data_IF_567906784534
#
_entry.id   IF_567906784534
#
_cell.length_a   1.000
_cell.length_b   1.000
_cell.length_c   1.000
_cell.angle_alpha   90.00
_cell.angle_beta   90.00
_cell.angle_gamma   90.00
#
_symmetry.space_group_name_H-M   'P 1'
#
loop_
_entity.id
_entity.type
_entity.pdbx_description
1 polymer ?
#
# COMPACT_ATOMS: atom_id res chain seq x y z
N UNK A 1 35.77 20.28 -55.66
CA UNK A 1 34.85 18.74 -55.23
C UNK A 1 35.96 18.15 -54.37
N UNK A 2 36.31 18.74 -53.14
CA UNK A 2 36.76 18.00 -52.11
C UNK A 2 36.52 17.07 -51.67
N UNK A 3 37.92 15.91 -51.73
CA UNK A 3 37.28 14.34 -51.39
C UNK A 3 36.94 13.88 -49.99
N UNK A 4 35.75 13.56 -49.99
CA UNK A 4 35.42 12.56 -48.92
C UNK A 4 36.22 11.74 -48.11
N UNK A 5 36.92 11.76 -46.54
CA UNK A 5 37.73 10.81 -46.15
C UNK A 5 36.76 9.50 -46.34
N UNK A 6 37.42 8.52 -46.73
CA UNK A 6 36.96 6.96 -46.25
C UNK A 6 36.63 6.84 -45.01
N UNK A 7 35.16 6.46 -44.75
CA UNK A 7 34.87 6.02 -43.54
C UNK A 7 34.54 5.04 -43.13
N UNK A 8 35.78 5.27 -41.98
CA UNK A 8 36.26 3.81 -40.99
C UNK A 8 34.86 2.82 -40.86
N UNK A 9 35.54 2.33 -41.30
CA UNK A 9 34.92 0.52 -41.34
C UNK A 9 34.31 -0.23 -40.24
N UNK A 10 32.99 0.50 -39.77
CA UNK A 10 32.42 0.25 -37.96
C UNK A 10 32.87 -1.21 -37.49
N UNK A 11 33.45 -2.12 -38.77
CA UNK A 11 33.37 -3.38 -37.98
C UNK A 11 34.93 -3.74 -38.79
N UNK A 12 36.43 -3.14 -37.96
CA UNK A 12 37.55 -3.33 -38.29
C UNK A 12 37.91 -4.34 -37.04
N UNK A 13 37.38 -3.60 -35.94
CA UNK A 13 38.04 -4.33 -34.73
C UNK A 13 37.48 -5.85 -35.08
N UNK A 14 36.58 -6.67 -35.54
CA UNK A 14 36.58 -7.60 -36.17
C UNK A 14 37.81 -8.91 -36.49
N UNK A 15 38.68 -7.57 -37.01
CA UNK A 15 40.01 -8.48 -37.80
C UNK A 15 41.07 -8.77 -36.99
N UNK A 16 41.21 -8.25 -35.35
CA UNK A 16 42.06 -8.31 -34.54
C UNK A 16 42.17 -9.66 -33.65
N UNK A 17 43.34 -9.76 -33.79
CA UNK A 17 43.89 -11.43 -33.02
C UNK A 17 43.66 -11.77 -31.98
N UNK A 18 43.08 -10.75 -31.21
CA UNK A 18 42.93 -11.30 -30.31
C UNK A 18 41.52 -11.76 -29.97
N UNK A 19 40.77 -11.66 -31.14
CA UNK A 19 39.42 -12.62 -31.42
C UNK A 19 39.39 -14.12 -31.11
N UNK A 20 40.44 -14.96 -31.10
CA UNK A 20 40.73 -16.27 -31.64
C UNK A 20 41.09 -16.36 -30.45
N UNK A 21 41.27 -15.95 -29.04
CA UNK A 21 41.62 -16.55 -27.81
C UNK A 21 40.10 -16.62 -26.89
N UNK A 22 39.14 -18.09 -27.23
CA UNK A 22 38.00 -18.11 -25.91
C UNK A 22 38.63 -17.58 -24.77
N UNK A 23 39.13 -17.96 -23.91
CA UNK A 23 39.55 -17.58 -23.12
C UNK A 23 39.20 -16.14 -22.26
N UNK A 24 40.07 -15.70 -23.41
CA UNK A 24 39.73 -13.77 -23.18
C UNK A 24 38.78 -13.33 -23.51
N UNK A 25 37.96 -13.88 -24.89
CA UNK A 25 36.57 -13.20 -24.62
C UNK A 25 35.85 -13.59 -23.34
N UNK A 26 35.33 -14.34 -22.84
CA UNK A 26 35.19 -15.22 -21.95
C UNK A 26 34.91 -13.97 -20.55
N UNK A 27 36.78 -14.05 -20.04
CA UNK A 27 36.72 -13.28 -18.97
C UNK A 27 36.36 -11.60 -19.33
N UNK A 28 36.94 -11.04 -20.36
CA UNK A 28 36.15 -9.64 -20.92
C UNK A 28 34.53 -9.49 -21.16
N UNK A 29 33.82 -10.57 -21.14
CA UNK A 29 32.39 -10.63 -21.41
C UNK A 29 31.64 -10.39 -20.04
N UNK A 30 32.76 -11.17 -19.13
CA UNK A 30 32.26 -11.57 -17.63
C UNK A 30 32.31 -9.61 -16.92
N UNK A 31 33.57 -9.71 -17.20
CA UNK A 31 34.00 -8.58 -16.91
C UNK A 31 32.54 -6.74 -16.92
N UNK A 32 32.37 -6.80 -18.47
CA UNK A 32 31.50 -6.24 -18.95
C UNK A 32 29.94 -6.27 -18.22
N UNK A 33 29.77 -7.51 -18.21
CA UNK A 33 28.63 -8.34 -17.26
C UNK A 33 28.27 -7.82 -15.64
N UNK A 34 29.34 -7.59 -14.98
CA UNK A 34 29.53 -7.25 -13.42
C UNK A 34 29.48 -5.56 -13.75
N UNK A 35 30.07 -5.31 -14.66
CA UNK A 35 29.68 -3.57 -14.47
C UNK A 35 28.43 -3.22 -15.01
N UNK A 36 27.91 -4.17 -16.16
CA UNK A 36 26.27 -3.51 -16.67
C UNK A 36 25.63 -3.74 -15.14
N UNK A 37 25.26 -4.98 -14.25
CA UNK A 37 24.97 -5.12 -13.51
C UNK A 37 25.39 -4.36 -11.88
N UNK A 38 26.55 -3.85 -11.80
CA UNK A 38 26.45 -2.60 -11.15
C UNK A 38 26.30 -1.47 -10.94
N UNK A 39 25.99 -1.16 -12.70
CA UNK A 39 25.02 -0.06 -13.03
C UNK A 39 23.78 -0.32 -13.38
N UNK A 40 23.03 -1.56 -12.52
CA UNK A 40 21.69 -2.08 -12.40
C UNK A 40 20.81 -2.38 -13.54
N UNK A 41 21.63 -2.55 -14.69
CA UNK A 41 20.88 -3.07 -15.87
C UNK A 41 20.91 -4.54 -16.16
N UNK A 42 19.63 -4.97 -16.28
CA UNK A 42 19.08 -6.37 -15.97
C UNK A 42 20.21 -7.12 -17.94
N UNK A 43 20.83 -7.95 -17.19
CA UNK A 43 22.15 -8.89 -18.27
C UNK A 43 21.19 -9.85 -18.57
N UNK A 44 21.42 -10.43 -19.98
CA UNK A 44 21.04 -11.78 -20.84
C UNK A 44 22.52 -11.83 -21.34
N UNK A 45 23.35 -13.36 -21.05
CA UNK A 45 23.53 -13.90 -21.83
C UNK A 45 23.66 -14.27 -22.96
N UNK A 46 23.85 -14.18 -24.22
CA UNK A 46 23.58 -15.17 -25.43
C UNK A 46 24.40 -16.24 -25.57
N UNK A 47 24.35 -17.30 -26.00
CA UNK A 47 25.25 -18.99 -26.36
C UNK A 47 24.48 -19.57 -27.65
N UNK A 48 25.01 -19.94 -28.50
CA UNK A 48 24.78 -20.56 -29.83
C UNK A 48 25.81 -22.06 -29.98
N UNK A 49 24.88 -22.98 -30.61
CA UNK A 49 25.49 -24.14 -30.67
C UNK A 49 25.22 -24.56 -31.87
N UNK A 50 25.67 -24.83 -33.31
CA UNK A 50 25.92 -25.96 -34.34
C UNK A 50 25.76 -27.32 -33.95
N UNK A 51 23.59 -27.75 -34.01
CA UNK A 51 23.48 -28.72 -33.86
C UNK A 51 23.52 -30.02 -35.26
N UNK A 52 23.69 -31.03 -35.46
CA UNK A 52 23.91 -31.67 -36.51
C UNK A 52 22.17 -32.34 -36.70
N UNK A 53 21.98 -32.47 -38.15
CA UNK A 53 20.24 -32.62 -38.06
C UNK A 53 20.05 -33.81 -37.77
N UNK A 54 21.01 -35.30 -37.98
CA UNK A 54 21.04 -36.62 -36.96
C UNK A 54 20.73 -36.04 -35.53
N UNK A 55 21.24 -35.28 -34.80
CA UNK A 55 21.25 -34.99 -33.14
C UNK A 55 19.85 -34.36 -32.69
N UNK A 56 19.84 -33.61 -33.76
CA UNK A 56 18.12 -32.76 -33.97
C UNK A 56 17.37 -33.36 -33.98
N UNK A 57 17.17 -34.65 -35.10
CA UNK A 57 16.17 -35.28 -35.46
C UNK A 57 15.72 -36.56 -33.89
N UNK A 58 17.10 -36.90 -33.30
CA UNK A 58 16.84 -37.86 -32.07
C UNK A 58 16.18 -36.86 -31.04
N UNK A 59 16.57 -35.59 -30.83
CA UNK A 59 16.50 -34.78 -29.83
C UNK A 59 14.80 -34.50 -29.40
N UNK A 60 14.48 -34.19 -30.76
CA UNK A 60 12.90 -33.76 -31.79
C UNK A 60 12.22 -35.16 -30.95
N UNK A 61 12.40 -36.46 -31.10
CA UNK A 61 11.44 -37.49 -30.84
C UNK A 61 11.40 -37.66 -29.13
N UNK A 62 12.77 -37.44 -28.52
CA UNK A 62 12.83 -37.24 -26.72
C UNK A 62 11.85 -35.92 -26.83
N UNK A 63 11.71 -35.21 -26.69
CA UNK A 63 11.08 -34.04 -26.74
C UNK A 63 9.20 -33.81 -27.21
N UNK A 64 9.35 -34.54 -28.20
CA UNK A 64 7.93 -35.30 -28.29
C UNK A 64 7.36 -35.90 -27.37
N UNK A 65 7.97 -37.05 -27.35
CA UNK A 65 7.61 -38.27 -26.30
C UNK A 65 7.11 -37.45 -24.73
N UNK A 66 7.97 -36.40 -24.34
CA UNK A 66 7.83 -35.49 -22.97
C UNK A 66 6.71 -34.72 -23.22
N UNK A 67 6.69 -34.01 -23.93
CA UNK A 67 5.37 -33.16 -24.68
C UNK A 67 4.29 -33.64 -24.71
N UNK A 68 4.10 -34.92 -25.00
CA UNK A 68 3.05 -35.84 -25.08
C UNK A 68 2.73 -36.64 -24.08
N UNK A 69 3.59 -36.64 -22.45
CA UNK A 69 3.53 -36.79 -21.66
C UNK A 69 2.59 -36.75 -20.32
N UNK A 70 1.72 -37.58 -20.13
CA UNK A 70 0.81 -37.32 -18.92
C UNK A 70 1.06 -36.91 -17.58
N UNK A 71 2.22 -37.60 -17.21
CA UNK A 71 2.93 -37.70 -15.91
C UNK A 71 3.95 -36.82 -15.97
N UNK A 72 4.33 -36.00 -14.98
CA UNK A 72 5.67 -35.25 -14.87
C UNK A 72 6.06 -34.52 -16.05
N UNK A 73 5.23 -34.01 -16.74
CA UNK A 73 5.24 -33.38 -18.14
C UNK A 73 6.46 -32.63 -18.35
N UNK A 74 5.92 -31.75 -17.19
CA UNK A 74 7.50 -30.19 -17.25
C UNK A 74 8.88 -30.47 -16.55
N UNK A 75 9.16 -31.84 -16.13
CA UNK A 75 10.45 -32.82 -15.91
C UNK A 75 10.77 -32.84 -16.77
N UNK A 76 10.03 -33.48 -17.30
CA UNK A 76 10.51 -34.48 -19.13
C UNK A 76 10.95 -33.49 -19.65
N UNK A 77 10.60 -32.32 -20.11
CA UNK A 77 10.24 -31.12 -21.13
C UNK A 77 11.65 -30.78 -20.58
N UNK A 78 12.11 -30.07 -19.40
CA UNK A 78 13.21 -29.52 -18.53
C UNK A 78 14.45 -30.39 -18.84
N UNK A 79 14.71 -31.99 -18.96
CA UNK A 79 15.42 -32.89 -19.01
C UNK A 79 15.89 -33.07 -20.33
N UNK A 80 15.03 -32.51 -21.10
CA UNK A 80 14.64 -32.78 -22.79
C UNK A 80 15.87 -31.56 -23.11
N UNK A 81 15.46 -30.25 -22.43
CA UNK A 81 15.99 -29.74 -22.55
C UNK A 81 17.54 -29.07 -22.13
N UNK A 82 17.71 -29.17 -21.26
CA UNK A 82 19.29 -29.61 -20.50
C UNK A 82 20.38 -30.66 -21.49
N UNK A 83 19.51 -31.74 -22.04
CA UNK A 83 20.50 -32.55 -23.20
C UNK A 83 20.81 -31.40 -24.05
N UNK A 84 20.12 -30.79 -24.80
CA UNK A 84 20.43 -29.64 -25.76
C UNK A 84 21.24 -28.67 -25.27
N UNK A 85 20.97 -27.91 -24.57
CA UNK A 85 21.87 -27.12 -23.65
C UNK A 85 23.15 -26.97 -23.21
N UNK A 86 23.36 -28.33 -23.36
CA UNK A 86 25.42 -28.70 -23.26
C UNK A 86 26.06 -28.03 -24.31
N UNK A 87 27.29 -27.60 -23.42
CA UNK A 87 28.37 -26.88 -24.52
C UNK A 87 28.47 -26.07 -25.58
N UNK A 88 27.53 -25.11 -24.87
CA UNK A 88 27.36 -23.83 -26.06
C UNK A 88 28.56 -23.09 -26.11
N UNK A 89 28.72 -21.91 -27.36
CA UNK A 89 29.39 -21.45 -28.02
C UNK A 89 29.03 -19.91 -27.05
N UNK A 90 29.85 -18.98 -26.37
CA UNK A 90 29.31 -17.77 -25.75
C UNK A 90 29.68 -16.69 -27.57
N UNK A 91 28.69 -15.82 -27.33
CA UNK A 91 28.12 -14.81 -28.71
C UNK A 91 28.63 -14.05 -28.11
N UNK A 92 27.64 -13.44 -26.94
CA UNK A 92 27.44 -12.50 -26.26
C UNK A 92 26.95 -11.60 -25.35
N UNK A 93 26.99 -10.63 -24.33
CA UNK A 93 26.09 -10.41 -23.19
C UNK A 93 25.38 -9.13 -24.28
N UNK A 94 24.12 -9.19 -23.42
CA UNK A 94 22.96 -7.89 -23.89
C UNK A 94 22.85 -7.46 -21.93
N UNK A 95 22.84 -5.72 -22.42
CA UNK A 95 21.90 -5.27 -20.64
C UNK A 95 20.93 -4.45 -21.56
N UNK A 96 19.84 -4.42 -20.52
CA UNK A 96 18.81 -3.79 -20.75
C UNK A 96 18.48 -2.57 -19.68
N UNK A 97 18.79 -1.51 -20.06
CA UNK A 97 17.93 -0.66 -18.42
C UNK A 97 16.65 -0.75 -18.51
N UNK A 98 15.90 -1.54 -17.47
CA UNK A 98 14.70 -0.99 -16.34
C UNK A 98 14.44 0.33 -16.36
N UNK A 99 13.58 0.83 -16.93
CA UNK A 99 13.25 2.42 -16.38
C UNK A 99 12.10 2.35 -15.85
N UNK A 100 12.00 3.31 -14.60
CA UNK A 100 10.99 3.49 -13.71
C UNK A 100 9.85 3.48 -14.10
N UNK A 101 8.58 3.65 -13.87
CA UNK A 101 7.61 3.95 -14.50
C UNK A 101 7.52 5.44 -14.20
N UNK A 102 7.24 6.72 -15.17
CA UNK A 102 6.99 7.56 -15.26
C UNK A 102 6.17 8.48 -13.67
N UNK A 103 7.42 9.11 -12.78
CA UNK A 103 6.39 9.76 -11.53
C UNK A 103 6.98 8.82 -10.04
N UNK A 104 7.42 7.80 -10.42
CA UNK A 104 7.72 6.97 -9.16
C UNK A 104 8.11 7.39 -8.04
N UNK A 105 9.32 8.05 -8.28
CA UNK A 105 10.40 9.00 -7.66
C UNK A 105 9.74 10.15 -6.62
N UNK A 106 8.81 10.81 -7.93
CA UNK A 106 8.13 11.88 -7.48
C UNK A 106 7.08 11.34 -5.95
N UNK A 107 5.88 9.99 -6.46
CA UNK A 107 5.51 9.91 -5.61
C UNK A 107 5.84 9.30 -4.69
N UNK A 108 7.17 8.66 -4.72
CA UNK A 108 7.53 7.34 -3.18
C UNK A 108 7.88 8.89 -2.41
N UNK A 109 8.25 10.21 -2.55
CA UNK A 109 9.19 11.11 -2.31
C UNK A 109 7.68 11.65 -1.14
N UNK A 110 6.78 12.02 -1.86
CA UNK A 110 5.36 12.56 -1.46
C UNK A 110 4.81 11.55 -0.37
N UNK A 111 4.61 10.23 -1.12
CA UNK A 111 4.30 9.49 0.16
C UNK A 111 5.59 9.22 1.35
N UNK A 112 6.65 9.16 1.77
CA UNK A 112 7.62 9.46 2.35
C UNK A 112 7.14 10.22 3.10
N UNK A 113 7.16 11.67 3.10
CA UNK A 113 6.74 13.19 3.16
C UNK A 113 5.63 12.88 4.13
N UNK A 114 4.40 12.39 3.63
CA UNK A 114 3.09 12.01 4.51
C UNK A 114 3.46 10.89 5.34
N UNK A 115 4.70 10.64 5.97
CA UNK A 115 4.89 9.57 6.77
C UNK A 115 4.70 7.80 6.86
N UNK A 116 4.78 7.58 5.43
CA UNK A 116 4.05 5.97 5.06
C UNK A 116 5.75 5.91 4.93
N UNK A 117 6.27 4.70 5.67
CA UNK A 117 7.17 3.76 5.20
C UNK A 117 7.01 3.02 4.28
N UNK A 118 8.21 2.92 3.18
CA UNK A 118 8.16 1.98 2.24
C UNK A 118 9.43 0.93 2.06
N UNK A 119 8.71 -0.02 1.68
CA UNK A 119 9.10 -1.26 1.42
C UNK A 119 8.93 -1.94 0.55
N UNK A 120 10.54 -2.39 -0.40
CA UNK A 120 10.38 -3.03 -1.23
C UNK A 120 10.62 -4.65 -1.49
N UNK A 121 10.39 -4.78 -2.11
CA UNK A 121 10.14 -6.54 -2.05
C UNK A 121 10.48 -7.22 -3.17
N UNK A 122 11.29 -7.52 -3.64
CA UNK A 122 11.54 -8.14 -5.07
C UNK A 122 12.49 -9.39 -5.33
N UNK A 123 12.02 -10.47 -6.52
CA UNK A 123 12.99 -11.29 -6.65
C UNK A 123 14.40 -11.29 -7.13
N UNK A 124 14.69 -9.78 -7.37
CA UNK A 124 15.99 -9.47 -8.23
C UNK A 124 17.54 -9.70 -7.57
N UNK A 125 18.63 -10.00 -7.75
CA UNK A 125 19.47 -9.91 -7.27
C UNK A 125 19.41 -8.20 -6.56
N UNK A 126 20.51 -8.65 -5.01
CA UNK A 126 20.38 -6.87 -4.32
C UNK A 126 21.43 -6.10 -4.06
N UNK A 127 22.26 -6.40 -5.57
CA UNK A 127 23.06 -5.09 -6.41
C UNK A 127 21.97 -4.40 -7.44
N UNK A 128 21.11 -5.19 -8.01
CA UNK A 128 20.16 -4.29 -8.76
C UNK A 128 19.11 -3.63 -7.79
N UNK A 129 18.93 -4.54 -7.05
CA UNK A 129 17.51 -3.96 -6.16
C UNK A 129 18.22 -2.58 -5.27
N UNK A 130 19.39 -2.58 -5.23
CA UNK A 130 19.55 -1.58 -4.35
C UNK A 130 19.66 0.09 -5.33
N UNK A 131 20.36 -0.66 -6.79
CA UNK A 131 20.11 0.40 -7.92
C UNK A 131 18.93 0.92 -8.26
N UNK A 132 18.02 -0.29 -8.18
CA UNK A 132 16.26 0.48 -8.41
C UNK A 132 16.12 0.87 -7.15
N UNK A 133 16.12 1.03 -5.85
CA UNK A 133 16.01 2.06 -5.07
C UNK A 133 16.28 3.28 -5.01
N UNK A 134 18.44 3.07 -5.28
CA UNK A 134 18.54 4.64 -5.33
C UNK A 134 17.85 5.43 -6.70
N UNK A 135 17.65 4.88 -7.66
CA UNK A 135 17.05 5.54 -9.04
C UNK A 135 15.51 5.50 -8.09
N UNK A 136 14.53 4.95 -7.65
CA UNK A 136 13.52 5.26 -6.91
C UNK A 136 13.29 6.47 -6.04
N UNK A 137 14.37 7.02 -5.66
CA UNK A 137 14.61 7.58 -4.17
C UNK A 137 14.21 6.78 -3.15
N UNK A 138 14.27 5.58 -3.28
CA UNK A 138 13.75 5.14 -1.75
C UNK A 138 15.38 4.79 -1.36
N UNK A 139 16.07 4.79 -1.60
CA UNK A 139 17.50 5.67 -1.07
C UNK A 139 17.55 6.63 -2.03
N UNK A 140 18.58 7.99 -0.37
CA UNK A 140 19.01 8.74 -0.95
C UNK A 140 20.12 9.19 -1.20
N UNK A 141 21.05 9.96 -1.88
CA UNK A 141 21.88 10.44 -2.08
C UNK A 141 22.63 10.87 -0.40
N UNK A 142 23.10 10.31 0.20
CA UNK A 142 23.54 10.33 1.88
C UNK A 142 22.33 9.73 2.69
N UNK A 143 21.77 8.17 2.32
CA UNK A 143 21.27 7.14 3.24
C UNK A 143 22.32 6.77 3.58
N UNK A 144 22.06 5.91 4.82
CA UNK A 144 23.05 4.50 5.49
C UNK A 144 22.18 3.36 5.01
N UNK A 145 23.28 2.69 4.01
CA UNK A 145 22.21 1.65 3.96
C UNK A 145 22.80 0.53 5.10
N UNK A 146 22.43 0.10 5.50
CA UNK A 146 22.84 -1.65 6.41
C UNK A 146 22.10 -2.76 5.77
N UNK A 147 23.32 -3.51 5.36
CA UNK A 147 23.19 -4.99 4.96
C UNK A 147 23.24 -5.82 5.76
N UNK A 148 22.16 -6.54 6.38
CA UNK A 148 21.79 -8.11 6.80
C UNK A 148 22.28 -8.90 5.69
N UNK A 149 23.76 -9.74 6.14
CA UNK A 149 23.83 -11.05 5.89
C UNK A 149 24.03 -12.27 6.35
N UNK A 150 23.60 -13.32 6.60
CA UNK A 150 23.79 -14.54 6.85
C UNK A 150 24.81 -15.43 6.98
N UNK A 151 25.69 -15.11 5.85
CA UNK A 151 27.21 -15.72 5.73
C UNK A 151 28.01 -15.36 6.59
N UNK A 152 27.70 -14.04 6.57
CA UNK A 152 29.18 -13.23 7.45
C UNK A 152 29.23 -13.58 8.74
N UNK A 153 27.81 -14.20 9.57
CA UNK A 153 27.84 -14.89 11.22
C UNK A 153 27.23 -13.73 11.65
N UNK A 154 26.68 -13.97 13.04
CA UNK A 154 26.25 -12.94 14.01
C UNK A 154 25.21 -12.04 13.92
N UNK A 155 24.20 -12.68 13.41
CA UNK A 155 22.89 -11.87 12.81
C UNK A 155 21.89 -10.77 13.94
N UNK A 156 22.31 -11.47 15.34
CA UNK A 156 22.15 -11.06 16.22
C UNK A 156 22.99 -9.25 16.22
N UNK A 157 24.65 -9.28 16.34
CA UNK A 157 24.98 -8.86 16.69
C UNK A 157 25.12 -7.57 15.28
N UNK A 158 24.71 -8.35 14.27
CA UNK A 158 24.62 -6.55 12.81
C UNK A 158 23.10 -6.29 13.59
N UNK A 159 22.24 -6.76 13.59
CA UNK A 159 20.68 -5.76 14.03
C UNK A 159 21.54 -4.64 15.23
N UNK A 160 21.66 -5.60 16.06
CA UNK A 160 21.87 -4.56 17.68
C UNK A 160 22.99 -3.47 16.90
N UNK A 161 24.22 -3.49 16.28
CA UNK A 161 25.10 -2.69 15.89
C UNK A 161 23.80 -1.24 15.33
N UNK A 162 23.23 -2.08 13.89
CA UNK A 162 22.29 -1.09 13.42
C UNK A 162 21.48 -0.31 14.51
N UNK A 163 20.88 -0.75 15.04
CA UNK A 163 20.30 -0.23 16.52
C UNK A 163 21.05 0.94 17.15
N UNK A 164 22.52 0.72 17.29
CA UNK A 164 23.03 1.73 17.90
C UNK A 164 23.37 2.49 17.19
N UNK A 165 24.10 2.27 16.06
CA UNK A 165 24.21 3.23 15.03
C UNK A 165 22.81 4.19 14.25
N UNK A 166 22.07 4.21 14.38
CA UNK A 166 20.30 4.58 14.59
C UNK A 166 20.24 5.00 15.80
N UNK A 167 20.72 5.38 16.95
CA UNK A 167 20.71 5.98 17.96
C UNK A 167 21.26 7.14 17.67
N UNK A 168 22.92 7.18 16.79
CA UNK A 168 23.74 8.33 16.94
C UNK A 168 23.08 9.42 15.67
N UNK A 169 22.19 9.24 15.63
CA UNK A 169 21.54 10.02 14.57
C UNK A 169 21.53 9.74 12.69
N UNK A 170 20.85 8.99 12.11
CA UNK A 170 21.15 9.04 11.00
C UNK A 170 20.36 9.37 10.32
N UNK A 171 20.65 10.44 8.85
CA UNK A 171 19.49 11.30 8.14
C UNK A 171 18.44 10.68 7.53
N UNK A 172 18.44 9.15 6.79
CA UNK A 172 17.73 8.10 6.50
C UNK A 172 18.28 7.18 6.46
N UNK A 173 17.95 6.12 6.95
CA UNK A 173 18.02 4.69 7.22
C UNK A 173 17.40 3.51 6.02
N UNK A 174 18.54 2.82 5.52
CA UNK A 174 17.55 1.33 4.60
C UNK A 174 18.43 0.40 4.85
N UNK A 175 17.62 -0.56 5.70
CA UNK A 175 17.94 -1.95 5.81
C UNK A 175 17.92 -2.91 4.62
N UNK A 176 18.94 -3.51 4.31
CA UNK A 176 19.04 -4.49 2.78
C UNK A 176 19.06 -6.00 3.38
N UNK A 177 17.63 -7.34 3.08
CA UNK A 177 17.95 -8.37 3.86
C UNK A 177 17.62 -9.25 2.48
N UNK A 178 18.73 -10.32 2.21
CA UNK A 178 18.12 -11.29 1.49
C UNK A 178 16.83 -12.41 1.93
N UNK A 179 16.25 -12.78 1.12
CA UNK A 179 15.34 -14.02 1.18
C UNK A 179 15.83 -15.40 1.74
N UNK A 180 16.83 -15.58 2.08
CA UNK A 180 17.41 -16.41 3.03
C UNK A 180 17.97 -15.79 4.13
N UNK A 181 18.82 -14.97 3.81
CA UNK A 181 18.74 -14.36 5.49
C UNK A 181 17.20 -14.20 6.22
N UNK A 182 16.73 -13.81 5.59
CA UNK A 182 15.03 -13.27 5.84
C UNK A 182 15.13 -14.70 6.63
N UNK A 183 14.98 -16.07 6.15
CA UNK A 183 14.54 -17.36 6.00
C UNK A 183 15.10 -17.39 7.53
N UNK A 184 16.58 -17.37 7.70
CA UNK A 184 17.45 -17.44 9.27
C UNK A 184 16.66 -16.48 10.28
N UNK A 185 16.65 -15.64 9.95
CA UNK A 185 15.78 -14.51 11.47
C UNK A 185 14.91 -15.28 11.30
N UNK A 186 13.93 -15.65 10.85
CA UNK A 186 12.22 -16.70 11.10
C UNK A 186 12.47 -18.04 11.71
N UNK A 187 13.68 -18.42 11.76
CA UNK A 187 14.31 -19.90 12.38
C UNK A 187 14.49 -19.41 13.83
N UNK A 188 14.80 -18.07 14.37
CA UNK A 188 14.61 -17.94 15.65
C UNK A 188 14.23 -16.90 16.46
N UNK A 189 13.03 -17.06 17.14
CA UNK A 189 12.18 -15.97 17.87
C UNK A 189 12.60 -14.60 18.06
N UNK A 190 14.04 -14.96 18.86
CA UNK A 190 14.79 -13.94 19.34
C UNK A 190 15.21 -12.52 18.78
N UNK A 191 15.40 -13.49 17.66
CA UNK A 191 15.99 -12.42 16.48
C UNK A 191 14.72 -12.22 15.54
N UNK A 192 13.91 -12.79 15.19
CA UNK A 192 12.67 -12.32 14.75
C UNK A 192 12.18 -10.92 15.57
N UNK A 193 11.98 -11.28 17.07
CA UNK A 193 11.88 -10.09 17.53
C UNK A 193 12.63 -8.65 17.32
N UNK A 194 13.90 -8.95 17.41
CA UNK A 194 14.69 -8.08 17.70
C UNK A 194 14.37 -7.40 16.38
N UNK A 195 14.26 -8.22 15.14
CA UNK A 195 14.17 -7.56 13.63
C UNK A 195 12.97 -7.09 13.40
N UNK A 196 11.77 -7.32 13.62
CA UNK A 196 10.66 -6.51 13.83
C UNK A 196 10.38 -5.07 15.17
N UNK A 197 11.39 -5.57 16.03
CA UNK A 197 11.73 -3.96 16.78
C UNK A 197 12.63 -3.25 16.17
N UNK A 198 13.31 -3.72 15.02
CA UNK A 198 14.13 -2.30 14.45
C UNK A 198 13.22 -2.17 13.31
N UNK A 199 12.41 -2.44 13.02
CA UNK A 199 11.42 -1.91 11.70
C UNK A 199 10.81 -0.70 12.02
N UNK A 200 10.31 -0.22 13.20
CA UNK A 200 9.86 1.11 13.85
C UNK A 200 10.68 2.17 13.71
N UNK A 201 11.95 2.27 13.25
CA UNK A 201 13.20 2.71 13.47
C UNK A 201 14.19 2.99 12.27
N UNK A 202 13.81 2.48 11.27
CA UNK A 202 14.21 2.41 9.86
C UNK A 202 13.27 3.13 8.57
N UNK A 203 13.67 4.10 8.50
CA UNK A 203 12.99 4.64 6.93
C UNK A 203 12.32 3.89 6.13
N UNK A 204 13.34 3.29 5.69
CA UNK A 204 13.10 2.12 4.14
C UNK A 204 13.50 1.02 4.76
N UNK A 205 13.10 -0.43 3.70
CA UNK A 205 13.57 -1.75 3.98
C UNK A 205 13.39 -2.18 2.13
N UNK A 206 14.69 -2.86 1.77
CA UNK A 206 14.53 -3.94 0.54
C UNK A 206 14.99 -5.07 1.23
N UNK A 207 13.58 -6.04 0.73
CA UNK A 207 13.77 -7.88 0.57
C UNK A 207 14.30 -7.72 -1.02
N UNK A 208 15.23 -8.45 -0.90
CA UNK A 208 15.62 -9.18 -2.38
C UNK A 208 15.96 -10.58 -2.28
N UNK A 209 15.63 -10.96 -3.59
CA UNK A 209 15.29 -12.71 -4.55
C UNK A 209 14.83 -13.45 -2.89
N UNK A 210 13.56 -12.29 -2.71
CA UNK A 210 12.24 -12.78 -2.39
C UNK A 210 11.30 -13.47 -2.44
N UNK A 211 11.06 -14.81 -2.17
CA UNK A 211 9.94 -15.98 -2.61
C UNK A 211 8.30 -15.34 -2.70
N UNK A 212 7.65 -15.47 -3.85
CA UNK A 212 6.17 -14.88 -3.44
C UNK A 212 5.59 -15.72 -2.25
N UNK A 213 5.89 -16.69 -1.83
CA UNK A 213 5.51 -17.16 -0.19
C UNK A 213 6.25 -15.66 0.76
N UNK A 214 7.41 -15.91 0.75
CA UNK A 214 8.01 -14.82 1.61
C UNK A 214 7.42 -13.43 1.59
N UNK A 215 7.38 -13.08 0.37
CA UNK A 215 6.82 -11.51 0.87
C UNK A 215 5.43 -11.84 0.97
N UNK A 216 4.64 -12.66 1.26
CA UNK A 216 3.04 -12.49 2.15
C UNK A 216 3.16 -12.71 3.38
N UNK A 217 4.31 -13.38 4.11
CA UNK A 217 5.14 -14.01 5.24
C UNK A 217 5.29 -12.71 6.07
N UNK A 218 5.93 -11.41 5.48
CA UNK A 218 6.26 -10.40 5.86
C UNK A 218 5.14 -9.29 6.15
N UNK A 219 3.99 -9.53 5.09
CA UNK A 219 3.22 -8.84 5.19
C UNK A 219 2.53 -9.37 6.53
N UNK A 220 2.07 -10.36 6.98
CA UNK A 220 1.69 -11.07 8.14
C UNK A 220 2.34 -10.79 9.59
N UNK A 221 3.71 -10.96 9.27
CA UNK A 221 4.53 -10.88 10.60
C UNK A 221 4.50 -9.49 10.97
N UNK A 222 4.69 -8.62 9.77
CA UNK A 222 4.40 -6.84 10.12
C UNK A 222 2.72 -6.72 10.93
N UNK A 223 1.72 -7.21 10.42
CA UNK A 223 0.31 -6.90 11.04
C UNK A 223 0.45 -7.79 12.20
N UNK A 224 0.84 -8.63 12.24
CA UNK A 224 1.20 -9.14 13.88
C UNK A 224 1.72 -8.47 15.15
N UNK A 225 2.98 -8.44 14.47
CA UNK A 225 3.93 -7.84 15.31
C UNK A 225 4.15 -6.35 15.44
N UNK A 226 3.23 -5.86 14.73
CA UNK A 226 3.09 -3.83 14.94
C UNK A 226 1.53 -3.97 14.80
N UNK A 227 0.76 -4.28 15.38
CA UNK A 227 -0.44 -4.10 15.44
C UNK A 227 -1.50 -2.39 15.01
N UNK A 228 -0.56 -1.38 15.02
CA UNK A 228 -1.07 -0.29 14.84
C UNK A 228 -1.10 0.18 13.53
N UNK A 229 0.04 -0.42 12.85
CA UNK A 229 0.13 -0.43 11.79
C UNK A 229 -0.47 -0.94 10.84
N UNK A 230 -0.88 0.46 9.30
CA UNK A 230 -2.02 -0.22 8.57
C UNK A 230 -1.03 -0.82 7.31
N UNK A 231 -1.12 -1.80 6.77
CA UNK A 231 -0.22 -2.06 5.70
C UNK A 231 -0.98 -2.40 4.44
N UNK A 232 -0.24 -1.90 3.67
CA UNK A 232 -0.75 -1.59 2.19
C UNK A 232 0.14 -2.52 1.66
N UNK A 233 -0.38 -3.39 0.58
CA UNK A 233 0.83 -3.94 -0.45
C UNK A 233 0.27 -3.79 -1.91
N UNK A 234 1.44 -3.24 -3.14
CA UNK A 234 1.01 -2.96 -4.32
C UNK A 234 2.27 -3.97 -5.20
N UNK A 235 1.14 -4.72 -6.10
CA UNK A 235 1.78 -5.09 -7.23
C UNK A 235 1.42 -5.58 -7.95
N UNK A 236 1.91 -6.08 -9.70
CA UNK A 236 1.62 -6.15 -11.00
C UNK A 236 1.33 -7.22 -11.66
N UNK A 237 2.47 -8.42 -10.88
CA UNK A 237 1.99 -10.14 -11.64
C UNK A 237 1.77 -10.81 -10.74
N UNK A 238 1.49 -11.99 -11.26
CA UNK A 238 1.16 -12.97 -9.92
C UNK A 238 1.89 -13.77 -9.13
N UNK A 239 3.09 -12.88 -8.69
CA UNK A 239 4.03 -13.22 -7.92
C UNK A 239 3.86 -12.47 -6.23
N UNK A 240 2.56 -11.24 -6.90
CA UNK A 240 2.41 -10.52 -5.61
C UNK A 240 0.79 -10.69 -5.14
N UNK A 241 -0.06 -11.83 -5.37
CA UNK A 241 -1.21 -11.92 -5.21
C UNK A 241 -1.11 -12.01 -3.76
N UNK A 242 -0.53 -13.29 -3.40
CA UNK A 242 -0.36 -13.29 -2.20
C UNK A 242 0.12 -12.49 -1.02
N UNK A 243 0.89 -11.79 -1.24
CA UNK A 243 1.10 -10.18 -0.64
C UNK A 243 0.35 -9.43 -0.41
N UNK A 244 -1.16 -8.94 -1.75
CA UNK A 244 -1.65 -8.11 -1.96
C UNK A 244 -2.65 -8.77 -1.07
N UNK A 245 -3.12 -9.82 -0.68
CA UNK A 245 -4.57 -10.81 -0.19
C UNK A 245 -4.23 -10.62 1.34
N UNK A 246 -2.73 -10.69 1.69
CA UNK A 246 -2.38 -10.66 2.92
C UNK A 246 -2.63 -8.69 3.79
N UNK A 247 -2.38 -8.57 3.05
CA UNK A 247 -2.15 -6.93 3.28
C UNK A 247 -3.95 -6.40 3.62
N UNK A 248 -3.98 -5.33 4.55
CA UNK A 248 -4.88 -4.32 5.40
C UNK A 248 -5.48 -4.00 3.39
N UNK A 249 -5.16 -3.50 2.71
CA UNK A 249 -5.49 -2.95 1.31
C UNK A 249 -4.11 -2.99 0.39
N UNK A 250 -5.54 -3.95 -0.47
CA UNK A 250 -4.84 -4.35 -1.66
C UNK A 250 -4.59 -3.37 -2.92
N UNK A 251 -3.48 -3.05 -3.37
CA UNK A 251 -3.31 -2.28 -4.66
C UNK A 251 -2.59 -3.11 -5.95
N UNK A 252 -3.83 -3.47 -7.06
CA UNK A 252 -3.38 -4.16 -8.13
C UNK A 252 -3.13 -3.35 -9.13
N UNK A 253 -2.06 -3.08 -10.29
CA UNK A 253 -1.49 -2.30 -11.20
C UNK A 253 -1.67 -3.10 -12.48
N UNK A 254 -2.76 -2.34 -13.36
CA UNK A 254 -3.29 -3.12 -14.42
C UNK A 254 -2.14 -2.70 -15.61
N UNK A 255 -1.08 -4.18 -15.58
CA UNK A 255 -0.39 -3.26 -16.64
C UNK A 255 -0.69 -4.82 -17.69
N UNK A 256 0.38 -4.29 -19.02
CA UNK A 256 0.61 -5.26 -19.74
C UNK A 256 0.30 -7.00 -19.79
N UNK A 257 1.26 -7.19 -18.28
CA UNK A 257 1.44 -8.99 -18.35
C UNK A 257 0.31 -9.52 -17.90
N UNK A 258 -0.62 -8.84 -17.55
CA UNK A 258 -1.82 -9.51 -17.20
C UNK A 258 -2.58 -8.86 -16.43
N UNK A 259 -3.87 -9.12 -15.83
CA UNK A 259 -4.99 -8.53 -15.04
C UNK A 259 -5.10 -9.18 -13.84
N UNK A 260 -4.25 -10.31 -13.13
CA UNK A 260 -4.08 -11.52 -12.42
C UNK A 260 -4.35 -10.15 -10.80
N UNK A 261 -3.17 -9.42 -10.77
CA UNK A 261 -2.91 -8.79 -9.61
C UNK A 261 -4.50 -7.66 -9.47
N UNK A 262 -4.67 -7.04 -10.60
CA UNK A 262 -5.80 -6.20 -10.28
C UNK A 262 -7.18 -7.17 -10.31
N UNK A 263 -6.96 -7.95 -10.47
CA UNK A 263 -8.69 -9.08 -9.97
C UNK A 263 -8.54 -9.49 -8.79
N UNK A 264 -7.64 -9.28 -7.71
CA UNK A 264 -7.33 -9.78 -6.60
C UNK A 264 -7.09 -8.89 -5.42
N UNK A 265 -6.89 -7.56 -5.77
CA UNK A 265 -6.79 -6.27 -4.98
C UNK A 265 -8.08 -5.29 -4.98
N UNK A 266 -7.97 -4.77 -3.62
CA UNK A 266 -9.11 -3.78 -3.26
C UNK A 266 -9.45 -2.85 -4.40
N UNK A 267 -8.35 -1.89 -4.78
CA UNK A 267 -8.13 -1.32 -6.14
C UNK A 267 -7.21 -1.69 -7.12
N UNK A 268 -7.63 -1.03 -8.58
CA UNK A 268 -6.72 -1.42 -9.43
C UNK A 268 -6.73 0.05 -9.91
N UNK A 269 -5.19 0.10 -10.40
CA UNK A 269 -4.69 1.55 -10.92
C UNK A 269 -3.60 0.88 -11.86
N UNK A 270 -3.92 1.77 -13.11
CA UNK A 270 -3.11 1.57 -14.62
C UNK A 270 -1.17 2.01 -14.59
N UNK A 271 -1.26 3.00 -13.31
CA UNK A 271 0.35 3.55 -13.01
C UNK A 271 0.62 3.09 -11.67
N UNK A 272 2.14 3.38 -11.12
CA UNK A 272 2.00 3.54 -9.55
C UNK A 272 2.22 4.87 -9.25
N UNK A 273 2.37 5.90 -10.45
CA UNK A 273 2.10 7.68 -10.03
C UNK A 273 0.41 7.61 -9.19
N UNK A 274 -0.15 7.14 -9.57
CA UNK A 274 -1.62 7.39 -9.36
C UNK A 274 -1.76 6.94 -8.11
N UNK A 275 -0.72 6.15 -7.18
CA UNK A 275 -0.63 5.67 -6.34
C UNK A 275 -1.41 7.32 -5.33
N UNK A 276 -0.12 8.16 -5.57
CA UNK A 276 -0.37 9.70 -4.93
C UNK A 276 -1.56 10.23 -4.43
N UNK A 277 -2.36 9.98 -5.37
CA UNK A 277 -3.45 10.52 -5.57
C UNK A 277 -4.82 9.72 -5.01
N UNK A 278 -4.62 8.34 -5.14
CA UNK A 278 -5.49 7.09 -4.34
C UNK A 278 -5.43 7.42 -2.74
N UNK A 279 -4.08 7.86 -2.07
CA UNK A 279 -3.83 7.40 -0.88
C UNK A 279 -4.44 9.17 0.07
N UNK A 280 -3.43 9.96 -0.98
CA UNK A 280 -3.33 11.43 -0.09
C UNK A 280 -4.27 12.12 -0.97
N UNK A 281 -5.30 12.20 -1.83
CA UNK A 281 -6.31 12.81 -1.70
C UNK A 281 -7.58 11.63 -1.49
N UNK A 282 -7.83 10.72 -1.93
CA UNK A 282 -9.39 9.74 -1.92
C UNK A 282 -9.08 9.32 -0.40
N UNK A 283 -7.94 8.50 0.14
CA UNK A 283 -7.49 8.29 1.65
C UNK A 283 -8.22 8.99 2.25
N UNK A 284 -7.50 9.83 2.37
CA UNK A 284 -8.04 10.91 3.60
C UNK A 284 -9.43 11.53 3.10
N UNK A 285 -9.57 12.15 2.24
CA UNK A 285 -11.27 12.30 2.15
C UNK A 285 -12.35 11.11 2.40
N UNK A 286 -11.77 10.07 2.35
CA UNK A 286 -12.97 8.53 2.80
C UNK A 286 -12.88 8.90 4.50
N UNK A 287 -11.36 9.13 4.70
CA UNK A 287 -11.30 8.92 6.38
C UNK A 287 -12.58 10.09 6.94
N UNK A 288 -12.11 11.08 6.61
CA UNK A 288 -12.81 12.61 7.10
C UNK A 288 -13.98 12.34 7.18
N UNK A 289 -14.81 11.47 5.61
CA UNK A 289 -16.17 11.63 5.43
C UNK A 289 -16.94 10.52 6.29
N UNK A 290 -16.40 9.41 6.91
CA UNK A 290 -16.75 8.36 7.42
C UNK A 290 -16.89 8.50 8.98
N UNK A 291 -15.42 9.43 9.13
CA UNK A 291 -15.48 10.14 10.76
C UNK A 291 -16.98 11.01 10.79
N UNK A 292 -16.32 12.31 9.91
CA UNK A 292 -18.02 12.76 10.32
C UNK A 292 -19.20 12.28 10.38
N UNK A 293 -19.42 11.58 9.56
CA UNK A 293 -20.83 10.60 9.32
C UNK A 293 -21.12 9.91 10.49
N UNK A 294 -20.28 8.83 11.22
CA UNK A 294 -20.40 8.39 12.01
C UNK A 294 -20.49 9.41 13.30
N UNK A 295 -19.82 10.41 13.41
CA UNK A 295 -20.04 11.44 14.62
C UNK A 295 -21.62 11.95 14.55
N UNK A 296 -22.03 12.24 13.18
CA UNK A 296 -23.09 13.04 13.07
C UNK A 296 -24.42 12.32 13.39
N UNK A 297 -24.05 10.84 13.01
CA UNK A 297 -24.97 9.88 13.40
C UNK A 297 -25.26 9.29 14.03
N UNK A 298 -24.25 9.35 15.14
CA UNK A 298 -24.69 9.18 16.55
C UNK A 298 -25.10 10.50 17.49
N UNK A 299 -24.40 11.84 17.26
CA UNK A 299 -25.37 12.85 17.47
C UNK A 299 -26.44 13.15 17.88
N UNK A 300 -27.05 12.81 16.36
CA UNK A 300 -28.58 13.43 15.88
C UNK A 300 -29.44 12.11 16.90
N UNK A 301 -28.96 11.28 16.89
CA UNK A 301 -29.79 10.03 17.63
C UNK A 301 -30.01 10.39 18.66
N UNK A 302 -28.48 10.83 19.89
CA UNK A 302 -28.82 11.39 21.00
C UNK A 302 -29.52 12.81 21.55
N UNK A 303 -29.26 13.43 20.23
CA UNK A 303 -29.80 14.60 20.65
C UNK A 303 -31.32 14.31 20.21
N UNK A 304 -31.94 14.02 19.40
CA UNK A 304 -33.43 13.89 19.24
C UNK A 304 -34.12 13.05 20.22
N UNK A 305 -33.49 11.70 20.67
CA UNK A 305 -34.10 11.24 21.56
C UNK A 305 -33.90 11.86 23.14
N UNK A 306 -33.72 12.61 23.65
CA UNK A 306 -32.97 13.16 24.96
C UNK A 306 -34.22 13.94 25.56
N UNK A 307 -35.21 14.59 24.31
CA UNK A 307 -36.76 15.51 25.06
C UNK A 307 -37.57 14.21 25.61
N UNK A 308 -37.82 12.85 24.81
CA UNK A 308 -38.13 12.27 25.38
C UNK A 308 -37.68 11.24 26.47
N UNK A 309 -35.96 10.94 26.50
CA UNK A 309 -36.32 11.03 27.91
C UNK A 309 -36.60 11.87 29.22
N UNK A 310 -36.31 12.82 28.92
CA UNK A 310 -36.40 13.93 29.93
C UNK A 310 -37.87 14.13 29.98
N UNK A 311 -39.09 13.64 29.35
CA UNK A 311 -40.57 13.30 29.31
C UNK A 311 -41.10 11.98 29.93
N UNK A 312 -40.23 11.09 30.22
CA UNK A 312 -40.02 10.29 30.87
C UNK A 312 -40.30 10.24 32.62
N UNK A 313 -39.52 11.55 32.95
CA UNK A 313 -39.18 11.83 34.02
C UNK A 313 -40.75 12.25 35.19
N UNK A 314 -41.69 13.19 33.05
CA UNK A 314 -42.92 13.91 34.12
C UNK A 314 -44.06 13.34 33.70
N UNK A 315 -43.89 12.32 33.17
CA UNK A 315 -45.39 10.93 33.29
C UNK A 315 -45.03 9.99 33.85
N UNK A 316 -43.89 9.68 34.93
CA UNK A 316 -43.43 8.65 36.15
C UNK A 316 -43.36 7.39 35.64
N UNK A 317 -42.52 7.43 34.27
CA UNK A 317 -41.99 6.86 33.38
C UNK A 317 -42.68 5.28 32.69
N UNK A 318 -44.10 6.04 32.36
CA UNK A 318 -45.10 5.02 31.95
C UNK A 318 -44.83 4.35 30.73
N UNK A 319 -43.54 5.15 30.55
CA UNK A 319 -43.09 4.58 28.90
C UNK A 319 -44.11 5.53 27.39
N UNK A 320 -44.87 5.96 27.88
CA UNK A 320 -45.54 6.88 27.01
C UNK A 320 -44.71 7.85 25.91
N UNK A 321 -44.31 7.43 24.20
CA UNK A 321 -44.42 8.01 23.88
C UNK A 321 -44.62 9.55 23.72
N UNK A 322 -43.52 10.37 23.23
CA UNK A 322 -43.86 11.99 23.34
C UNK A 322 -43.67 12.28 21.85
N UNK A 323 -43.39 11.31 21.19
CA UNK A 323 -43.76 11.75 19.27
C UNK A 323 -44.96 10.57 19.01
N UNK A 324 -45.57 10.97 17.73
CA UNK A 324 -46.02 10.16 17.13
C UNK A 324 -45.35 8.96 16.47
N UNK A 325 -46.23 7.24 16.32
CA UNK A 325 -45.44 6.67 15.82
C UNK A 325 -45.16 6.40 14.12
N UNK A 326 -45.70 7.67 13.85
CA UNK A 326 -45.50 8.00 12.22
C UNK A 326 -43.83 9.12 12.30
N UNK A 327 -43.87 10.01 13.40
CA UNK A 327 -43.14 10.72 12.88
C UNK A 327 -41.65 10.04 13.41
N UNK A 328 -41.64 8.79 14.30
CA UNK A 328 -40.16 8.69 14.39
C UNK A 328 -40.19 7.49 13.52
N UNK A 329 -40.97 6.99 12.82
CA UNK A 329 -40.62 6.13 11.65
C UNK A 329 -40.17 6.97 10.43
N UNK A 330 -40.15 8.15 9.78
CA UNK A 330 -39.81 9.02 9.27
C UNK A 330 -38.99 9.70 9.50
N UNK A 331 -38.64 10.29 10.93
CA UNK A 331 -37.52 11.23 11.05
C UNK A 331 -36.13 10.39 10.41
N UNK A 332 -35.52 9.34 10.73
CA UNK A 332 -34.00 8.54 10.74
C UNK A 332 -34.60 8.10 9.03
N UNK A 333 -35.53 8.31 7.78
CA UNK A 333 -35.61 7.74 6.92
C UNK A 333 -35.54 9.28 5.71
N UNK A 334 -36.36 9.86 6.10
CA UNK A 334 -36.80 10.94 5.23
C UNK A 334 -35.93 12.82 5.75
N UNK A 335 -36.45 12.58 6.89
CA UNK A 335 -35.68 14.21 7.53
C UNK A 335 -34.78 14.71 7.95
N UNK A 336 -33.99 13.37 8.62
CA UNK A 336 -32.72 13.01 8.96
C UNK A 336 -31.48 12.44 8.27
N UNK A 337 -31.93 11.65 7.41
CA UNK A 337 -30.80 10.94 6.54
C UNK A 337 -29.77 11.51 5.49
N UNK A 338 -30.93 12.84 4.88
CA UNK A 338 -29.88 13.08 3.90
C UNK A 338 -28.76 13.88 4.12
N UNK A 339 -29.66 15.17 5.34
CA UNK A 339 -27.73 15.58 5.39
C UNK A 339 -26.96 15.15 5.95
N UNK A 340 -27.26 13.92 6.85
CA UNK A 340 -25.83 13.29 7.59
C UNK A 340 -25.25 12.50 6.18
N UNK A 341 -25.90 11.80 4.94
CA UNK A 341 -25.58 11.54 4.14
C UNK A 341 -24.50 12.40 3.19
N UNK A 342 -25.24 13.52 2.96
CA UNK A 342 -24.69 14.99 1.99
C UNK A 342 -22.96 14.99 2.84
N UNK A 343 -23.20 15.16 4.26
CA UNK A 343 -21.59 15.29 4.78
C UNK A 343 -20.84 13.88 4.61
N UNK A 344 -21.71 12.54 4.60
CA UNK A 344 -20.98 11.69 4.64
C UNK A 344 -20.00 11.30 2.89
N UNK A 345 -20.81 12.15 2.31
CA UNK A 345 -20.66 11.99 0.29
C UNK A 345 -20.06 12.92 0.29
N UNK A 346 -20.39 13.80 0.36
CA UNK A 346 -19.50 15.50 -0.48
C UNK A 346 -18.38 16.36 0.21
N UNK A 347 -18.42 15.48 1.53
CA UNK A 347 -17.30 16.48 2.19
C UNK A 347 -16.08 16.46 2.11
N UNK A 348 -15.15 18.18 1.88
CA UNK A 348 -13.85 18.53 1.90
C UNK A 348 -13.15 18.82 2.67
N UNK A 349 -12.63 18.74 3.32
CA UNK A 349 -11.45 19.50 4.57
C UNK A 349 -10.57 20.43 3.82
N UNK A 350 -10.31 19.85 2.83
CA UNK A 350 -9.25 20.33 1.80
C UNK A 350 -9.54 20.08 0.29
N UNK A 351 -8.91 20.98 -0.45
CA UNK A 351 -9.09 20.57 -1.88
C UNK A 351 -7.29 19.91 -2.46
N UNK A 352 -8.03 19.28 -3.46
CA UNK A 352 -6.98 17.82 -4.37
C UNK A 352 -5.46 18.64 -4.38
N UNK A 353 -5.83 19.69 -4.86
CA UNK A 353 -4.32 20.29 -5.06
C UNK A 353 -3.42 20.29 -3.82
N UNK A 354 -3.85 20.94 -2.82
CA UNK A 354 -3.58 21.41 -1.53
C UNK A 354 -2.72 19.99 -0.84
N UNK A 355 -3.49 18.75 -0.71
CA UNK A 355 -3.20 17.71 -0.90
C UNK A 355 -2.16 16.95 -1.42
N UNK A 356 -2.20 17.29 -2.57
CA UNK A 356 -1.38 16.73 -3.51
C UNK A 356 0.46 17.96 -3.26
N UNK A 357 0.13 19.20 -2.76
CA UNK A 357 1.05 19.98 -2.56
C UNK A 357 1.40 19.73 -1.15
N UNK A 358 1.25 19.54 -0.23
CA UNK A 358 1.38 19.44 1.48
C UNK A 358 1.22 17.79 1.51
N UNK A 359 2.20 17.10 1.61
CA UNK A 359 1.78 15.44 1.75
C UNK A 359 1.37 15.42 3.49
N UNK A 360 2.70 16.18 4.15
CA UNK A 360 2.53 15.98 5.51
C UNK A 360 1.14 16.07 6.20
N UNK A 361 0.39 16.79 5.65
CA UNK A 361 -0.95 16.36 6.17
C UNK A 361 -2.10 15.68 6.46
N UNK A 362 -1.23 14.38 5.88
CA UNK A 362 -1.69 13.10 5.90
C UNK A 362 -2.01 12.30 7.01
N UNK A 363 -0.95 12.94 7.96
CA UNK A 363 -0.76 12.29 9.23
C UNK A 363 -1.84 12.43 9.98
N UNK A 364 -2.91 13.37 9.87
CA UNK A 364 -3.92 13.97 10.48
C UNK A 364 -5.22 12.70 10.50
N UNK A 365 -5.14 11.49 9.31
CA UNK A 365 -5.54 10.80 9.34
C UNK A 365 -4.62 9.51 10.45
N UNK A 366 -3.45 9.22 10.29
CA UNK A 366 -2.63 8.39 10.74
C UNK A 366 -2.61 8.42 12.29
N UNK A 367 -3.09 9.88 12.80
CA UNK A 367 -3.15 10.34 14.63
C UNK A 367 -4.66 9.72 14.57
N UNK A 368 -5.67 9.32 13.90
CA UNK A 368 -6.86 8.93 13.98
C UNK A 368 -7.73 10.42 14.80
N UNK A 369 -7.28 11.56 14.57
CA UNK A 369 -7.95 12.52 14.97
C UNK A 369 -9.56 13.47 14.15
N UNK A 370 -9.70 12.48 13.49
CA UNK A 370 -11.38 12.49 13.14
C UNK A 370 -12.12 11.92 14.21
N UNK A 371 -12.05 10.34 13.90
CA UNK A 371 -12.64 9.32 14.89
C UNK A 371 -11.94 8.94 16.15
N UNK A 372 -11.77 9.83 17.40
CA UNK A 372 -11.56 8.86 18.39
C UNK A 372 -11.81 9.20 19.14
N UNK A 373 -12.12 8.23 20.73
CA UNK A 373 -12.54 8.59 21.53
C UNK A 373 -13.33 9.73 22.40
N UNK A 374 -11.98 10.70 23.05
CA UNK A 374 -12.58 11.93 23.09
C UNK A 374 -13.07 12.86 22.47
N UNK A 375 -13.44 12.73 21.25
CA UNK A 375 -13.80 13.54 20.49
C UNK A 375 -15.39 13.24 20.34
N UNK A 376 -15.67 11.56 20.13
CA UNK A 376 -16.96 10.55 20.40
C UNK A 376 -17.44 11.76 21.76
N UNK A 377 -16.88 11.34 23.03
CA UNK A 377 -17.65 11.96 24.22
C UNK A 377 -17.79 13.34 24.30
N UNK A 378 -16.88 13.92 23.33
CA UNK A 378 -17.53 15.48 23.40
C UNK A 378 -18.59 15.44 22.55
N UNK A 379 -18.54 15.07 21.62
CA UNK A 379 -19.93 15.56 20.59
C UNK A 379 -21.18 14.62 21.44
N UNK A 380 -21.13 13.36 22.41
CA UNK A 380 -22.02 12.83 22.77
C UNK A 380 -22.78 14.24 24.08
N UNK A 381 -22.04 14.70 24.66
CA UNK A 381 -22.38 15.57 25.47
C UNK A 381 -22.30 16.53 25.20
N UNK A 382 -21.93 17.33 23.84
CA UNK A 382 -22.78 17.86 22.95
C UNK A 382 -24.31 17.79 22.84
N UNK A 383 -24.63 16.42 22.51
CA UNK A 383 -25.69 16.06 22.22
C UNK A 383 -26.28 16.35 23.04
N UNK A 384 -26.46 15.85 24.41
CA UNK A 384 -27.14 15.83 25.51
C UNK A 384 -27.23 17.12 26.05
N UNK A 385 -26.54 17.81 25.57
CA UNK A 385 -26.57 19.21 25.88
C UNK A 385 -27.82 20.29 25.69
N UNK A 386 -27.58 19.97 24.10
CA UNK A 386 -28.23 20.45 23.20
C UNK A 386 -30.01 20.09 23.11
N UNK A 387 -30.34 18.51 23.50
CA UNK A 387 -31.01 17.49 23.58
C UNK A 387 -32.03 18.60 25.06
N UNK A 388 -31.01 18.67 25.91
CA UNK A 388 -31.86 19.41 26.97
C UNK A 388 -31.86 20.40 26.92
N UNK A 389 -31.65 21.37 26.24
CA UNK A 389 -31.72 22.87 25.73
C UNK A 389 -33.18 22.99 24.97
N UNK A 390 -33.04 22.05 24.31
CA UNK A 390 -34.61 21.89 23.63
C UNK A 390 -35.87 21.62 24.27
N UNK A 391 -35.47 20.64 25.17
CA UNK A 391 -36.96 20.21 26.30
C UNK A 391 -36.67 21.20 27.19
N UNK A 392 -35.84 22.12 27.63
CA UNK A 392 -36.54 23.36 28.30
C UNK A 392 -36.88 23.87 27.88
N UNK A 393 -36.06 24.95 27.02
CA UNK A 393 -36.97 25.87 25.62
C UNK A 393 -38.40 25.74 25.53
N UNK A 394 -38.94 24.11 25.10
CA UNK A 394 -40.03 24.01 25.03
C UNK A 394 -40.82 23.95 26.14
N UNK A 395 -40.23 23.46 27.14
CA UNK A 395 -40.96 23.32 28.40
C UNK A 395 -41.74 24.60 28.72
N UNK A 396 -40.55 25.82 28.81
CA UNK A 396 -40.73 26.89 29.62
C UNK A 396 -41.32 27.60 27.94
N UNK A 397 -41.82 27.76 26.93
CA UNK A 397 -42.09 28.44 25.96
C UNK A 397 -43.49 27.48 25.96
N UNK A 398 -43.86 25.92 26.01
CA UNK A 398 -45.37 25.71 26.79
C UNK A 398 -46.23 26.27 27.95
N UNK A 399 -45.46 26.08 28.93
CA UNK A 399 -45.77 26.03 29.81
C UNK A 399 -46.14 27.52 30.97
N UNK A 400 -44.82 28.70 30.75
CA UNK A 400 -45.15 29.30 31.30
C UNK A 400 -45.22 30.54 30.08
N UNK A 401 -44.90 31.16 29.23
CA UNK A 401 -44.83 31.62 28.30
C UNK A 401 -46.08 31.55 27.56
N UNK A 402 -46.05 30.24 26.80
CA UNK A 402 -47.50 29.96 25.86
C UNK A 402 -48.41 30.40 26.60
N UNK A 403 -49.63 30.42 25.65
CA UNK A 403 -50.93 30.24 26.07
C UNK A 403 -51.39 29.07 24.75
N UNK A 404 -50.82 27.97 24.99
CA UNK A 404 -51.30 26.93 23.79
C UNK A 404 -52.82 26.87 23.81
N UNK A 405 -53.22 27.01 22.35
CA UNK A 405 -54.75 26.45 22.06
C UNK A 405 -55.05 24.83 21.92
N UNK A 406 -54.40 23.88 21.83
CA UNK A 406 -54.71 22.58 22.26
C UNK A 406 -53.23 22.22 22.81
N UNK A 407 -53.67 21.61 24.21
CA UNK A 407 -53.16 20.89 25.03
C UNK A 407 -52.48 19.51 25.22
N UNK A 408 -52.92 18.81 23.96
CA UNK A 408 -52.87 17.01 23.82
C UNK A 408 -51.04 17.30 24.09
N UNK A 409 -50.83 15.75 24.50
CA UNK A 409 -49.09 15.21 24.31
C UNK A 409 -48.87 15.21 22.86
N UNK A 410 -49.04 15.23 21.77
CA UNK A 410 -48.78 15.07 20.49
C UNK A 410 -48.80 16.75 19.93
N UNK A 411 -49.94 17.25 20.09
CA UNK A 411 -49.42 19.06 19.94
C UNK A 411 -48.26 19.73 20.36
N UNK A 412 -47.63 19.07 21.72
CA UNK A 412 -46.41 19.32 22.30
C UNK A 412 -45.16 18.68 21.87
N UNK A 413 -45.38 17.23 21.04
CA UNK A 413 -44.53 16.39 20.67
C UNK A 413 -44.08 16.69 18.87
N UNK A 414 -44.93 17.22 18.57
CA UNK A 414 -44.90 17.71 17.20
C UNK A 414 -43.97 19.08 17.28
N UNK A 415 -44.58 20.10 17.97
CA UNK A 415 -43.23 20.87 18.05
C UNK A 415 -42.03 20.67 18.25
N UNK A 416 -41.61 19.90 19.19
CA UNK A 416 -40.42 19.02 20.10
C UNK A 416 -39.49 18.56 18.67
N UNK A 417 -40.75 17.59 17.95
CA UNK A 417 -40.23 16.85 16.61
C UNK A 417 -39.91 17.93 15.02
N UNK A 418 -40.38 19.15 15.23
CA UNK A 418 -40.05 19.80 14.58
C UNK A 418 -38.60 21.10 14.29
N UNK A 419 -38.78 21.31 15.69
CA UNK A 419 -37.25 21.88 16.69
C UNK A 419 -36.34 21.15 16.07
N UNK A 420 -36.75 20.12 16.41
CA UNK A 420 -35.16 18.65 16.57
C UNK A 420 -35.18 18.41 14.99
N UNK A 421 -36.26 18.48 14.00
CA UNK A 421 -35.50 18.42 12.67
C UNK A 421 -34.51 19.77 12.18
N UNK A 422 -35.27 20.72 12.14
CA UNK A 422 -34.54 22.29 11.87
C UNK A 422 -33.24 22.07 12.49
N UNK A 423 -33.43 21.94 13.64
CA UNK A 423 -31.87 22.03 14.37
C UNK A 423 -30.52 21.46 14.04
N UNK A 424 -31.50 19.77 13.62
CA UNK A 424 -30.19 18.99 13.33
C UNK A 424 -29.59 19.23 12.06
N UNK A 425 -30.94 19.42 10.92
CA UNK A 425 -30.86 19.59 9.58
C UNK A 425 -29.68 21.17 9.45
N UNK A 426 -29.50 22.43 10.17
CA UNK A 426 -28.94 23.26 10.52
C UNK A 426 -27.52 23.43 11.29
N UNK A 427 -27.56 22.40 12.22
CA UNK A 427 -26.25 22.11 12.44
C UNK A 427 -25.29 21.11 11.35
N UNK A 428 -26.27 20.22 10.89
CA UNK A 428 -25.06 19.24 10.09
C UNK A 428 -25.23 19.84 8.51
N UNK A 429 -25.94 20.78 8.41
CA UNK A 429 -24.95 21.56 6.60
C UNK A 429 -24.01 22.34 7.13
#
# INVERSE_FOLDING_TARGET
MTPVPPTQNKFSFLEESSIMDEGTIFDRCFKHLDEYATEGLRTLLVARKFIPETEYMNWKEVYHKATTSLIDRQDKIEDAGEQIEQTLDLVGATAIEDKLQVGVPETIDKLRRANIKIWMLTGDKRETAINIAHSARICRPGSDVFILDSTKGDLEGQIRDIMEDLQTGTIHSVAVIDGQTLAAVEKSPLITDLFYALIPTIDSVICCRASPAQKSTIVKAIRQQVPKALTLAIGDGANDLAMISASHVGVGISGKEGLQAARVADYSIAQFRFLQRLLLVHGRWNYVRTGKFILATFWKEMFFYLPTAMYQMYNGYTGTSLYESYSLTVLNILFTSLCVLCMGIWEQDLRAETLLAVPELYVHGQRNRELNFPRFVAWMTGAVIDGTLVWVLLWLGYNVFGRPRDNGLFAFGDLAFSIGILWTNYKLL
#
